data_IF_846547707695
#
_entry.id   IF_846547707695
#
_cell.length_a   1.000
_cell.length_b   1.000
_cell.length_c   1.000
_cell.angle_alpha   90.00
_cell.angle_beta   90.00
_cell.angle_gamma   90.00
#
_symmetry.space_group_name_H-M   'P 1'
#
loop_
_entity.id
_entity.type
_entity.pdbx_description
1 polymer ?
#
# COMPACT_ATOMS: atom_id res chain seq x y z
N UNK A 1 14.06 19.80 -5.10
CA UNK A 1 13.69 18.19 -6.17
C UNK A 1 13.83 17.62 -7.13
N UNK A 2 13.99 16.35 -6.71
CA UNK A 2 14.37 15.50 -8.28
C UNK A 2 12.82 15.03 -8.36
N UNK A 3 12.77 14.11 -10.12
CA UNK A 3 12.06 13.24 -10.16
C UNK A 3 11.95 12.20 -9.27
N UNK A 4 12.51 11.40 -8.69
CA UNK A 4 12.29 10.56 -7.97
C UNK A 4 11.50 10.88 -6.78
N UNK A 5 12.05 12.24 -5.79
CA UNK A 5 11.18 13.08 -4.80
C UNK A 5 9.90 13.00 -5.58
N UNK A 6 9.55 13.81 -6.41
CA UNK A 6 8.20 14.07 -7.09
C UNK A 6 7.34 12.73 -7.44
N UNK A 7 7.51 11.62 -7.95
CA UNK A 7 7.37 10.26 -8.12
C UNK A 7 6.89 9.63 -6.86
N UNK A 8 7.47 9.93 -5.92
CA UNK A 8 7.39 9.43 -4.11
C UNK A 8 6.33 10.13 -3.93
N UNK A 9 6.31 11.42 -3.90
CA UNK A 9 5.05 12.40 -3.25
C UNK A 9 3.78 11.95 -3.42
N UNK A 10 3.75 11.76 -5.78
CA UNK A 10 2.86 11.19 -6.14
C UNK A 10 1.99 10.21 -4.93
N UNK A 11 2.87 8.84 -5.13
CA UNK A 11 2.90 7.31 -4.72
C UNK A 11 1.89 8.08 -3.15
N UNK A 12 2.52 8.27 -2.65
CA UNK A 12 1.77 8.56 -1.00
C UNK A 12 0.64 9.16 -1.18
N UNK A 13 0.34 10.63 -2.21
CA UNK A 13 -1.10 10.57 -2.42
C UNK A 13 -2.21 9.61 -2.71
N UNK A 14 -1.86 8.96 -3.37
CA UNK A 14 -2.85 7.31 -4.17
C UNK A 14 -2.84 6.83 -2.81
N UNK A 15 -1.72 6.50 -2.00
CA UNK A 15 -2.13 5.20 -1.10
C UNK A 15 -3.04 5.74 -0.10
N UNK A 16 -2.73 7.24 0.15
CA UNK A 16 -3.53 7.66 1.32
C UNK A 16 -5.20 7.79 0.90
N UNK A 17 -5.24 7.87 -0.93
CA UNK A 17 -6.97 7.93 -1.15
C UNK A 17 -7.26 6.56 -1.62
N UNK A 18 -6.46 5.60 -0.84
CA UNK A 18 -6.91 4.61 -0.92
C UNK A 18 -6.32 3.44 -1.88
N UNK A 19 -5.56 3.63 -3.34
CA UNK A 19 -5.37 2.49 -4.17
C UNK A 19 -4.46 1.91 -3.85
N UNK A 20 -4.51 0.71 -4.53
CA UNK A 20 -4.05 -0.77 -4.43
C UNK A 20 -2.38 0.09 -5.01
N UNK A 21 -1.46 -1.42 -4.70
CA UNK A 21 -0.06 -0.91 -5.31
C UNK A 21 0.04 -1.25 -6.59
N UNK A 22 -1.20 -2.10 -7.37
CA UNK A 22 -1.22 -2.07 -8.42
C UNK A 22 -1.72 -1.06 -9.32
N UNK A 23 -2.76 -0.72 -8.91
CA UNK A 23 -3.02 1.15 -9.52
C UNK A 23 -2.03 1.79 -9.64
N UNK A 24 -1.32 2.13 -8.60
CA UNK A 24 0.02 3.22 -8.22
C UNK A 24 0.85 2.74 -9.36
N UNK A 25 1.42 1.45 -9.68
CA UNK A 25 2.23 0.77 -10.16
C UNK A 25 1.77 1.32 -12.03
N UNK A 26 0.91 1.52 -12.47
CA UNK A 26 0.67 1.11 -13.48
C UNK A 26 0.50 2.57 -13.82
N UNK A 27 -0.32 3.65 -12.49
CA UNK A 27 0.03 5.58 -13.12
C UNK A 27 1.64 5.78 -13.26
N UNK A 28 2.47 5.00 -12.54
CA UNK A 28 3.75 5.11 -12.00
C UNK A 28 4.12 4.49 -13.21
N UNK A 29 4.21 3.98 -14.29
CA UNK A 29 4.31 3.09 -15.31
C UNK A 29 5.63 2.32 -14.71
N UNK A 30 5.36 1.29 -13.54
CA UNK A 30 6.24 0.11 -13.12
C UNK A 30 5.93 -1.04 -13.61
N UNK A 31 7.31 -1.65 -14.29
CA UNK A 31 6.82 -2.56 -15.09
C UNK A 31 6.13 -3.91 -14.44
N UNK A 32 6.65 -3.81 -12.98
CA UNK A 32 6.40 -4.81 -11.38
C UNK A 32 5.67 -3.90 -10.11
N UNK A 33 4.61 -4.48 -9.99
CA UNK A 33 3.89 -4.25 -9.13
C UNK A 33 4.54 -3.88 -7.98
N UNK A 34 5.72 -5.07 -7.28
CA UNK A 34 6.30 -4.74 -6.28
C UNK A 34 7.25 -3.93 -5.87
N UNK A 35 7.37 -2.99 -7.09
CA UNK A 35 8.41 -1.71 -7.29
C UNK A 35 7.97 -0.95 -6.48
N UNK A 36 6.53 -0.55 -6.66
CA UNK A 36 5.71 0.45 -5.99
C UNK A 36 5.31 0.10 -4.01
N UNK A 37 5.50 -0.83 -4.15
CA UNK A 37 5.13 -1.54 -3.15
C UNK A 37 6.24 -1.61 -1.84
N UNK A 38 7.75 -1.74 -2.28
CA UNK A 38 8.41 -2.04 -2.02
C UNK A 38 8.83 -0.18 -1.63
N UNK A 39 8.98 0.02 -2.70
CA UNK A 39 9.73 1.32 -2.65
C UNK A 39 9.08 2.78 -2.45
N UNK A 40 7.83 2.56 -3.02
CA UNK A 40 7.05 4.34 -3.23
C UNK A 40 5.90 4.38 -1.62
N UNK A 41 5.02 2.98 -1.63
CA UNK A 41 4.30 2.86 -0.12
C UNK A 41 5.02 2.43 1.18
N UNK A 42 4.49 3.04 1.83
CA UNK A 42 4.46 2.76 3.52
C UNK A 42 4.06 1.71 4.01
N UNK A 43 4.80 1.27 4.74
CA UNK A 43 4.78 -0.24 5.54
C UNK A 43 3.49 -0.05 7.18
N UNK A 44 2.10 0.07 6.29
CA UNK A 44 1.32 0.87 7.46
C UNK A 44 1.85 0.19 8.80
N UNK A 45 1.65 0.74 9.74
CA UNK A 45 1.73 -0.53 11.52
C UNK A 45 0.33 -1.31 11.56
N UNK A 46 1.18 -2.25 12.22
CA UNK A 46 -0.25 -3.45 12.41
C UNK A 46 -1.87 -3.30 11.89
N UNK A 47 -2.39 -3.80 10.91
CA UNK A 47 -3.90 -2.95 10.75
C UNK A 47 -4.33 -3.39 11.59
N UNK A 48 -5.54 -3.30 12.39
CA UNK A 48 -6.84 -3.50 13.45
C UNK A 48 -7.66 -4.39 12.19
N UNK A 49 -7.58 -4.30 11.12
CA UNK A 49 -8.23 -5.29 10.08
C UNK A 49 -7.94 -6.12 9.65
N UNK A 50 -6.70 -6.68 10.14
CA UNK A 50 -5.57 -7.91 9.61
C UNK A 50 -5.78 -8.58 11.01
N UNK A 51 -5.64 -8.08 12.40
CA UNK A 51 -6.94 -8.36 13.66
C UNK A 51 -8.01 -8.92 13.56
N UNK A 52 -9.13 -8.31 12.72
CA UNK A 52 -10.38 -8.32 12.51
C UNK A 52 -10.78 -9.76 11.88
N UNK A 53 -9.93 -9.69 10.26
CA UNK A 53 -9.95 -10.45 9.24
C UNK A 53 -9.38 -11.72 10.38
N UNK A 54 -8.11 -11.70 11.01
CA UNK A 54 -7.66 -12.97 12.07
C UNK A 54 -8.79 -13.77 12.79
N UNK A 55 -9.57 -13.01 13.52
CA UNK A 55 -10.69 -13.14 14.57
C UNK A 55 -12.15 -13.74 14.07
N UNK A 56 -12.58 -13.39 12.65
CA UNK A 56 -13.28 -13.90 11.93
C UNK A 56 -13.01 -15.44 10.97
N UNK A 57 -11.81 -15.56 11.16
CA UNK A 57 -11.55 -16.95 10.36
C UNK A 57 -11.66 -17.58 11.73
N UNK A 58 -11.10 -17.33 13.31
CA UNK A 58 -10.95 -17.90 14.02
C UNK A 58 -11.99 -18.87 14.95
N UNK A 59 -13.24 -18.18 14.89
CA UNK A 59 -14.67 -18.77 15.78
C UNK A 59 -14.53 -18.98 17.22
N UNK A 60 -13.49 -18.75 17.71
CA UNK A 60 -12.99 -18.92 19.12
C UNK A 60 -13.41 -18.15 20.27
N UNK A 61 -14.84 -18.58 20.86
CA UNK A 61 -15.24 -17.93 22.07
C UNK A 61 -14.41 -18.31 23.06
N UNK A 62 -14.70 -16.61 23.98
CA UNK A 62 -13.77 -17.00 25.09
C UNK A 62 -14.19 -17.93 26.13
#
# INVERSE_FOLDING_TARGET
MTFRTFRRSVATILDEAGLTARQIADQLGHSKVSTTQDVYMARKVTSRKAADALEAVKGFRP
#
